data_IF_628666238436
#
_entry.id   IF_628666238436
#
_cell.length_a   1.000
_cell.length_b   1.000
_cell.length_c   1.000
_cell.angle_alpha   90.00
_cell.angle_beta   90.00
_cell.angle_gamma   90.00
#
_symmetry.space_group_name_H-M   'P 1'
#
loop_
_entity.id
_entity.type
_entity.pdbx_description
1 polymer ?
#
# COMPACT_ATOMS: atom_id res chain seq x y z
N UNK A 1 52.47 23.76 29.53
CA UNK A 1 51.79 25.13 29.43
C UNK A 1 51.20 25.50 28.40
N UNK A 2 49.58 25.91 28.34
CA UNK A 2 48.88 26.04 27.10
C UNK A 2 49.40 27.39 26.51
N UNK A 3 49.09 27.76 25.42
CA UNK A 3 49.11 28.99 24.54
C UNK A 3 47.82 28.81 23.57
N UNK A 4 46.85 29.81 24.46
CA UNK A 4 45.28 30.13 23.66
C UNK A 4 45.61 31.21 22.53
N UNK A 5 44.27 30.47 21.84
CA UNK A 5 44.16 31.49 20.38
C UNK A 5 42.96 32.48 20.97
N UNK A 6 43.21 33.61 20.93
CA UNK A 6 42.00 34.49 21.20
C UNK A 6 41.11 34.79 19.62
N UNK A 7 39.63 34.08 19.63
CA UNK A 7 39.23 34.70 18.45
C UNK A 7 38.42 35.67 18.20
N UNK A 8 38.81 36.62 17.51
CA UNK A 8 38.17 37.82 17.42
C UNK A 8 37.00 38.06 16.52
N UNK A 9 35.77 38.36 17.20
CA UNK A 9 34.18 38.31 16.06
C UNK A 9 34.39 39.95 15.84
N UNK A 10 34.69 39.90 14.45
CA UNK A 10 34.39 41.43 14.06
C UNK A 10 33.16 41.80 14.00
N UNK A 11 32.34 42.97 14.23
CA UNK A 11 30.91 43.48 14.24
C UNK A 11 31.02 43.83 12.89
N UNK A 12 29.49 43.31 12.48
CA UNK A 12 28.65 43.15 11.00
C UNK A 12 28.99 44.53 10.84
N UNK A 13 29.93 44.88 9.42
CA UNK A 13 30.03 46.57 8.69
C UNK A 13 28.58 46.95 8.29
N UNK A 14 28.24 48.17 7.98
CA UNK A 14 27.35 48.86 7.17
C UNK A 14 26.72 48.08 5.84
N UNK A 15 27.53 47.40 5.45
CA UNK A 15 26.66 46.05 4.62
C UNK A 15 25.99 45.61 4.52
N UNK A 16 25.68 44.81 5.65
CA UNK A 16 25.14 44.06 6.32
C UNK A 16 23.35 44.63 6.43
N UNK A 17 23.25 46.05 7.29
CA UNK A 17 22.08 46.34 7.14
C UNK A 17 21.86 47.07 5.51
N UNK A 18 22.32 47.36 4.22
CA UNK A 18 22.07 47.28 3.19
C UNK A 18 21.28 46.47 2.61
N UNK A 19 21.68 45.09 2.68
CA UNK A 19 20.94 43.87 1.83
C UNK A 19 19.70 43.46 2.75
N UNK A 20 19.17 43.96 3.91
CA UNK A 20 17.95 43.97 4.39
C UNK A 20 16.59 45.03 3.81
N UNK A 21 17.03 46.09 2.90
CA UNK A 21 16.38 46.48 2.31
C UNK A 21 16.35 45.86 0.96
N UNK A 22 17.05 45.83 0.12
CA UNK A 22 16.44 45.77 -0.95
C UNK A 22 16.08 44.62 -1.52
N UNK A 23 16.37 43.47 -0.66
CA UNK A 23 15.68 42.11 -0.95
C UNK A 23 14.20 42.41 -1.09
N UNK A 24 13.29 42.95 -0.26
CA UNK A 24 12.16 43.00 -0.16
C UNK A 24 11.63 43.56 -1.58
N UNK A 25 12.22 45.05 -1.71
CA UNK A 25 12.09 46.20 -2.78
C UNK A 25 11.87 45.95 -4.20
N UNK A 26 12.81 44.77 -4.17
CA UNK A 26 13.10 43.38 -5.68
C UNK A 26 11.81 42.97 -5.55
N UNK A 27 11.25 42.10 -5.00
CA UNK A 27 10.06 41.24 -4.76
C UNK A 27 8.72 41.98 -4.85
N UNK A 28 8.47 42.76 -4.71
CA UNK A 28 7.38 43.64 -4.92
C UNK A 28 7.14 44.29 -6.40
N UNK A 29 8.15 44.22 -7.08
CA UNK A 29 8.21 44.55 -8.31
C UNK A 29 7.81 43.76 -9.76
N UNK A 30 7.76 42.36 -9.60
CA UNK A 30 7.58 41.47 -10.30
C UNK A 30 6.20 41.34 -10.55
N UNK A 31 4.93 41.60 -9.55
CA UNK A 31 3.87 41.45 -9.35
C UNK A 31 3.06 41.99 -9.82
N UNK A 32 3.36 42.97 -10.94
CA UNK A 32 2.40 44.00 -12.05
C UNK A 32 2.77 43.83 -13.77
N UNK A 33 2.76 42.84 -14.45
CA UNK A 33 2.61 42.92 -15.88
C UNK A 33 2.18 41.71 -15.92
N UNK A 34 0.68 41.75 -16.83
CA UNK A 34 0.39 41.29 -18.17
C UNK A 34 -1.38 40.50 -18.27
N UNK A 35 -1.57 41.81 -18.82
CA UNK A 35 -3.05 41.87 -19.65
C UNK A 35 -2.34 42.75 -20.75
N UNK A 36 -3.50 42.68 -22.06
CA UNK A 36 -4.11 41.81 -22.19
C UNK A 36 -3.46 41.65 -23.52
N UNK A 37 -4.59 40.61 -24.45
CA UNK A 37 -5.21 41.08 -25.75
C UNK A 37 -5.42 40.20 -26.65
N UNK A 38 -6.90 40.15 -27.00
CA UNK A 38 -7.86 39.75 -28.03
C UNK A 38 -7.63 38.35 -29.35
N UNK A 39 -8.06 37.75 -29.45
CA UNK A 39 -8.48 36.77 -30.87
C UNK A 39 -9.84 36.46 -30.88
N UNK A 40 -11.52 36.94 -31.03
CA UNK A 40 -12.58 36.84 -30.67
C UNK A 40 -12.67 36.00 -32.35
N UNK A 41 -13.02 34.76 -32.14
CA UNK A 41 -13.75 34.29 -33.61
C UNK A 41 -14.73 32.99 -33.42
N UNK A 42 -16.08 33.93 -33.39
CA UNK A 42 -17.43 32.81 -33.16
C UNK A 42 -17.51 32.51 -35.06
N UNK A 43 -18.04 31.34 -35.08
CA UNK A 43 -19.29 30.89 -35.02
C UNK A 43 -19.44 29.41 -35.46
N UNK A 44 -20.22 28.06 -35.68
CA UNK A 44 -21.58 28.06 -34.95
C UNK A 44 -21.58 26.45 -34.47
N UNK A 45 -21.83 26.17 -33.29
CA UNK A 45 -21.60 24.93 -32.82
C UNK A 45 -23.86 24.64 -32.93
N UNK A 46 -24.21 23.53 -33.70
CA UNK A 46 -25.21 22.68 -33.48
C UNK A 46 -25.08 21.94 -32.28
N UNK A 47 -25.85 22.38 -31.28
CA UNK A 47 -26.76 21.22 -30.03
C UNK A 47 -26.03 19.99 -30.07
N UNK A 48 -26.78 19.21 -28.43
CA UNK A 48 -26.82 18.60 -27.97
C UNK A 48 -25.87 17.43 -28.26
N UNK A 49 -25.21 17.35 -26.42
CA UNK A 49 -25.50 16.16 -25.54
C UNK A 49 -25.33 16.77 -24.35
N UNK A 50 -26.45 16.22 -24.21
CA UNK A 50 -26.95 16.40 -22.16
C UNK A 50 -25.68 15.69 -21.73
N UNK A 51 -24.90 16.93 -21.19
CA UNK A 51 -23.87 16.20 -19.95
C UNK A 51 -24.96 15.23 -18.38
N UNK A 52 -24.70 14.26 -17.99
CA UNK A 52 -25.62 14.56 -16.82
C UNK A 52 -24.90 15.69 -15.74
N UNK A 53 -25.89 16.44 -15.18
CA UNK A 53 -25.46 17.00 -13.76
C UNK A 53 -25.13 16.11 -12.79
N UNK A 54 -23.73 16.23 -12.43
CA UNK A 54 -23.14 14.99 -11.17
C UNK A 54 -23.76 16.03 -9.98
N UNK A 55 -24.32 15.97 -9.71
CA UNK A 55 -24.91 16.90 -7.98
C UNK A 55 -23.51 16.40 -6.96
N UNK A 56 -23.30 17.13 -6.54
CA UNK A 56 -21.96 16.66 -6.15
C UNK A 56 -22.75 15.34 -4.53
N UNK A 57 -21.81 14.39 -4.83
CA UNK A 57 -22.48 13.35 -3.85
C UNK A 57 -22.28 13.62 -2.33
N UNK A 58 -22.90 13.60 -1.51
CA UNK A 58 -22.74 14.43 -0.06
C UNK A 58 -20.87 14.12 -0.13
N UNK A 59 -20.23 15.31 0.77
CA UNK A 59 -19.35 15.19 1.65
C UNK A 59 -19.65 14.27 2.74
N UNK A 60 -19.28 13.46 2.76
CA UNK A 60 -19.20 12.68 4.58
C UNK A 60 -18.04 12.54 4.44
N UNK A 61 -17.95 13.42 5.90
CA UNK A 61 -16.70 13.30 6.60
C UNK A 61 -16.20 12.25 7.02
N UNK A 62 -14.73 11.93 6.18
CA UNK A 62 -13.57 11.07 6.05
C UNK A 62 -13.63 10.59 7.21
N UNK A 63 -14.02 9.28 7.57
CA UNK A 63 -13.99 8.63 8.74
C UNK A 63 -12.69 7.93 8.98
N UNK A 64 -11.16 9.22 9.44
CA UNK A 64 -10.26 8.80 9.51
C UNK A 64 -9.84 7.38 10.25
N UNK A 65 -10.12 5.74 10.15
CA UNK A 65 -9.91 5.14 10.37
C UNK A 65 -8.40 4.45 10.73
N UNK A 66 -8.01 3.77 12.00
CA UNK A 66 -6.34 3.28 11.87
C UNK A 66 -6.75 2.08 10.62
N UNK A 67 -5.63 1.68 10.01
CA UNK A 67 -5.69 0.30 9.28
C UNK A 67 -6.13 -0.81 9.53
N UNK A 68 -6.89 -2.09 9.16
CA UNK A 68 -6.85 -3.27 9.60
C UNK A 68 -6.73 -4.16 8.36
N UNK A 69 -6.21 -5.14 8.57
CA UNK A 69 -6.49 -6.24 7.21
C UNK A 69 -6.26 -7.84 7.56
N UNK A 70 -6.77 -8.24 6.65
CA UNK A 70 -7.07 -10.21 6.98
C UNK A 70 -6.86 -10.61 5.78
N UNK A 71 -5.90 -11.77 5.40
CA UNK A 71 -5.69 -12.44 4.22
C UNK A 71 -5.24 -14.08 4.77
N UNK A 72 -6.16 -14.69 4.12
CA UNK A 72 -6.04 -16.20 5.00
C UNK A 72 -6.01 -16.57 3.10
N UNK A 73 -4.39 -17.32 3.25
CA UNK A 73 -3.70 -17.89 2.54
C UNK A 73 -3.19 -19.37 2.74
N UNK A 74 -4.02 -20.65 1.66
CA UNK A 74 -4.05 -21.67 1.99
C UNK A 74 -4.24 -22.23 3.42
N UNK A 75 -3.33 -22.29 4.39
CA UNK A 75 -3.66 -22.57 5.87
C UNK A 75 -2.93 -21.54 6.31
N UNK A 76 -2.29 -20.65 5.99
CA UNK A 76 -2.02 -19.39 6.64
C UNK A 76 -2.81 -17.98 6.57
N UNK A 77 -3.22 -17.48 8.13
CA UNK A 77 -4.23 -16.32 8.03
C UNK A 77 -3.23 -15.32 8.75
N UNK A 78 -2.80 -14.09 8.06
CA UNK A 78 -2.20 -13.00 8.35
C UNK A 78 -3.82 -12.05 8.61
N UNK A 79 -3.19 -11.85 10.38
CA UNK A 79 -4.18 -10.52 10.27
C UNK A 79 -3.02 -9.55 10.91
N UNK A 80 -2.74 -8.33 10.25
CA UNK A 80 -2.38 -7.21 10.53
C UNK A 80 -3.31 -6.11 10.63
N UNK A 81 -2.51 -4.34 11.09
CA UNK A 81 -3.00 -3.89 11.35
C UNK A 81 -2.98 -2.78 12.99
N UNK A 82 -3.75 -1.89 13.13
CA UNK A 82 -3.58 -1.31 14.08
C UNK A 82 -5.41 -1.49 15.50
N UNK A 83 -4.92 -1.55 15.91
CA UNK A 83 -6.25 -1.82 17.19
C UNK A 83 -5.90 -0.89 18.78
N UNK A 84 -7.23 -0.86 19.21
CA UNK A 84 -6.92 -0.02 19.93
C UNK A 84 -6.29 -0.21 21.49
N UNK A 85 -6.84 -1.59 21.51
CA UNK A 85 -6.44 -2.11 23.33
C UNK A 85 -6.14 -3.84 23.19
N UNK A 86 -5.61 -4.41 23.73
CA UNK A 86 -5.39 -5.76 24.31
C UNK A 86 -6.55 -6.42 24.32
N UNK A 87 -7.86 -6.45 25.26
CA UNK A 87 -8.98 -7.05 24.18
C UNK A 87 -9.45 -7.07 22.65
N UNK A 88 -9.27 -5.77 22.64
CA UNK A 88 -9.36 -5.75 20.75
C UNK A 88 -8.60 -6.73 20.07
N UNK A 89 -7.82 -6.98 20.32
CA UNK A 89 -6.75 -7.47 19.75
C UNK A 89 -6.96 -9.14 19.87
N UNK A 90 -7.23 -9.41 21.36
CA UNK A 90 -7.68 -10.64 21.77
C UNK A 90 -8.52 -10.84 20.97
N UNK A 91 -9.73 -10.08 20.98
CA UNK A 91 -10.82 -10.35 20.14
C UNK A 91 -11.03 -11.03 18.77
N UNK A 92 -10.33 -10.36 17.92
CA UNK A 92 -9.86 -10.38 16.55
C UNK A 92 -9.09 -11.63 16.48
N UNK A 93 -8.09 -11.97 17.04
CA UNK A 93 -7.53 -13.07 16.84
C UNK A 93 -8.20 -14.22 17.13
N UNK A 94 -8.92 -14.62 18.52
CA UNK A 94 -9.80 -15.56 19.17
C UNK A 94 -11.00 -16.03 18.01
N UNK A 95 -11.44 -15.08 17.51
CA UNK A 95 -12.40 -15.24 15.97
C UNK A 95 -11.68 -15.82 14.85
N UNK A 96 -10.74 -15.11 14.17
CA UNK A 96 -10.28 -15.83 13.24
C UNK A 96 -9.90 -17.55 13.56
N UNK A 97 -9.13 -17.66 14.79
CA UNK A 97 -9.11 -18.84 15.07
C UNK A 97 -10.33 -19.76 15.58
N UNK A 98 -11.47 -19.33 15.54
CA UNK A 98 -12.68 -19.84 16.15
C UNK A 98 -13.26 -20.48 14.60
N UNK A 99 -13.18 -19.40 13.83
CA UNK A 99 -14.24 -19.37 12.62
C UNK A 99 -12.86 -20.24 11.15
N UNK A 100 -11.93 -20.52 11.27
CA UNK A 100 -11.25 -20.75 10.38
C UNK A 100 -9.71 -21.82 11.43
N UNK A 101 -11.04 -22.93 11.39
CA UNK A 101 -9.90 -24.07 12.30
C UNK A 101 -9.03 -24.77 11.37
N UNK A 102 -7.40 -25.10 11.97
CA UNK A 102 -6.93 -25.43 10.94
C UNK A 102 -5.71 -24.81 10.60
N UNK A 103 -6.02 -23.02 10.54
CA UNK A 103 -4.86 -22.02 9.80
C UNK A 103 -4.04 -21.63 11.24
N UNK A 104 -2.84 -21.43 10.38
CA UNK A 104 -1.85 -21.17 11.00
C UNK A 104 -1.65 -18.92 11.33
N UNK A 105 -2.81 -19.14 12.49
CA UNK A 105 -2.90 -17.52 12.51
C UNK A 105 -1.46 -16.70 12.93
N UNK A 106 -0.83 -15.60 11.92
CA UNK A 106 0.17 -14.98 11.92
C UNK A 106 -0.40 -13.65 12.11
N UNK A 107 -0.01 -13.27 13.61
CA UNK A 107 -0.24 -11.72 14.22
C UNK A 107 0.52 -11.01 14.11
N UNK A 108 0.20 -9.84 13.31
CA UNK A 108 0.68 -8.55 12.77
C UNK A 108 0.50 -7.86 13.28
N UNK A 109 -0.96 -7.52 14.17
CA UNK A 109 -1.49 -6.75 15.37
C UNK A 109 -0.81 -5.64 15.80
N UNK A 110 -0.60 -4.09 15.44
CA UNK A 110 0.02 -3.37 16.91
C UNK A 110 -1.02 -2.68 17.84
N UNK A 111 -0.71 -2.86 18.78
CA UNK A 111 -1.86 -1.83 19.94
C UNK A 111 -1.72 -0.47 19.80
N UNK A 112 -1.89 0.43 19.79
CA UNK A 112 -1.89 1.67 19.90
C UNK A 112 -3.04 2.47 20.92
N UNK A 113 -2.63 2.74 21.74
CA UNK A 113 -3.79 3.42 22.41
C UNK A 113 -4.73 4.58 21.98
N UNK A 114 -5.91 5.09 21.53
CA UNK A 114 -6.43 6.33 21.51
C UNK A 114 -6.75 6.91 20.10
N UNK A 115 -6.51 5.45 19.56
CA UNK A 115 -6.72 5.39 17.78
C UNK A 115 -8.10 5.17 17.26
N UNK A 116 -8.64 5.73 16.30
CA UNK A 116 -10.25 4.98 15.85
C UNK A 116 -9.97 4.01 15.30
N UNK A 117 -10.63 3.17 15.39
CA UNK A 117 -10.16 1.38 15.03
C UNK A 117 -11.43 0.97 14.43
N UNK A 118 -11.61 0.65 13.72
CA UNK A 118 -12.88 -0.46 13.04
C UNK A 118 -12.91 -1.41 13.94
N UNK A 119 -14.39 -1.13 14.13
CA UNK A 119 -15.64 -1.95 15.14
C UNK A 119 -15.60 -3.14 14.41
N UNK A 120 -14.92 -4.32 15.05
CA UNK A 120 -14.74 -5.40 14.63
C UNK A 120 -16.19 -6.54 15.16
N UNK A 121 -16.88 -6.21 15.58
CA UNK A 121 -18.33 -6.83 15.97
C UNK A 121 -18.41 -7.63 14.89
N UNK A 122 -18.50 -7.24 13.41
CA UNK A 122 -19.27 -7.74 12.29
C UNK A 122 -18.18 -8.57 11.77
N UNK A 123 -17.07 -8.75 12.03
CA UNK A 123 -15.85 -9.76 11.46
C UNK A 123 -16.18 -10.76 11.61
N UNK A 124 -17.43 -11.54 12.24
CA UNK A 124 -18.17 -13.29 12.20
C UNK A 124 -18.85 -13.27 11.00
N UNK A 125 -19.54 -12.49 10.36
CA UNK A 125 -20.45 -12.65 9.56
C UNK A 125 -19.70 -12.73 8.21
N UNK A 126 -17.94 -11.68 7.94
CA UNK A 126 -17.60 -10.96 6.63
C UNK A 126 -16.63 -12.63 7.04
N UNK A 127 -16.03 -13.22 7.98
CA UNK A 127 -15.08 -14.54 7.79
C UNK A 127 -15.95 -15.56 7.13
N UNK A 128 -17.27 -15.94 8.11
CA UNK A 128 -18.35 -16.52 7.52
C UNK A 128 -18.55 -16.81 6.15
N UNK A 129 -18.91 -15.75 5.26
CA UNK A 129 -19.11 -15.70 3.99
C UNK A 129 -17.90 -15.97 3.10
N UNK A 130 -16.55 -15.32 3.52
CA UNK A 130 -15.32 -15.74 2.94
C UNK A 130 -14.81 -17.02 2.89
N UNK A 131 -15.26 -17.98 4.17
CA UNK A 131 -14.67 -19.22 4.29
C UNK A 131 -14.78 -20.19 3.06
N UNK A 132 -15.62 -19.83 1.89
CA UNK A 132 -15.94 -20.85 0.81
C UNK A 132 -14.28 -20.71 -0.64
N UNK A 133 -14.01 -18.84 0.04
CA UNK A 133 -13.03 -18.45 -0.89
C UNK A 133 -11.48 -18.81 -0.10
N UNK A 134 -10.68 -19.45 -1.28
CA UNK A 134 -9.61 -20.25 -0.55
C UNK A 134 -8.46 -19.03 -0.12
N UNK A 135 -8.59 -18.02 -1.19
CA UNK A 135 -7.68 -17.01 -0.97
C UNK A 135 -8.26 -15.20 -0.51
N UNK A 136 -9.43 -15.67 0.52
CA UNK A 136 -10.27 -14.57 0.94
C UNK A 136 -9.29 -12.97 1.65
N UNK A 137 -9.06 -12.29 1.26
CA UNK A 137 -8.87 -11.30 2.61
C UNK A 137 -9.60 -10.17 2.21
N UNK A 138 -9.41 -9.39 3.36
CA UNK A 138 -10.01 -8.13 3.10
C UNK A 138 -8.61 -7.26 3.54
N UNK A 139 -9.09 -5.40 3.28
CA UNK A 139 -8.16 -4.73 4.15
C UNK A 139 -9.15 -3.30 4.29
N UNK A 140 -9.22 -2.51 5.51
CA UNK A 140 -9.79 -1.37 5.54
C UNK A 140 -8.64 -0.05 6.25
N UNK A 141 -8.91 0.69 5.46
CA UNK A 141 -8.09 1.78 5.00
C UNK A 141 -9.02 3.15 4.86
N UNK A 142 -8.89 3.89 6.40
CA UNK A 142 -9.83 4.91 6.33
C UNK A 142 -11.70 4.56 6.27
N UNK A 143 -11.47 5.76 5.24
CA UNK A 143 -13.06 5.04 4.88
C UNK A 143 -13.55 3.96 3.75
N UNK A 144 -12.52 2.77 3.36
CA UNK A 144 -13.07 2.43 2.50
C UNK A 144 -12.27 0.80 3.03
N UNK A 145 -13.67 -0.10 2.01
CA UNK A 145 -12.96 -1.77 2.41
C UNK A 145 -12.63 -2.82 1.02
N UNK A 146 -11.58 -2.87 1.32
CA UNK A 146 -11.08 -3.77 0.04
C UNK A 146 -11.64 -4.83 0.11
N UNK A 147 -12.31 -5.60 -0.62
CA UNK A 147 -12.48 -7.31 -0.60
C UNK A 147 -11.24 -7.88 -1.88
N UNK A 148 -10.98 -8.69 -1.38
CA UNK A 148 -9.70 -9.66 -2.22
C UNK A 148 -9.82 -11.03 -2.30
N UNK A 149 -9.71 -11.99 -3.35
CA UNK A 149 -10.05 -13.29 -3.16
C UNK A 149 -10.52 -13.66 -4.71
N UNK A 150 -10.91 -15.10 -4.33
CA UNK A 150 -11.10 -16.02 -5.63
C UNK A 150 -12.20 -16.51 -5.57
N UNK A 151 -13.95 -16.10 -6.26
CA UNK A 151 -14.68 -16.82 -6.10
C UNK A 151 -15.25 -17.85 -6.93
N UNK A 152 -15.98 -18.69 -6.90
CA UNK A 152 -16.37 -19.97 -7.96
C UNK A 152 -17.58 -18.96 -8.76
N UNK A 153 -18.30 -18.06 -7.89
CA UNK A 153 -19.40 -17.40 -8.57
C UNK A 153 -19.98 -16.57 -8.21
N UNK A 154 -21.03 -15.02 -8.60
CA UNK A 154 -20.80 -13.69 -8.50
C UNK A 154 -21.79 -14.34 -7.28
N UNK A 155 -22.73 -15.15 -7.16
CA UNK A 155 -23.36 -15.45 -5.99
C UNK A 155 -22.61 -15.72 -4.29
N UNK A 156 -21.44 -16.08 -4.95
CA UNK A 156 -20.32 -16.06 -3.44
C UNK A 156 -19.84 -14.46 -3.24
N UNK A 157 -19.44 -13.57 -4.20
CA UNK A 157 -18.91 -12.52 -3.64
C UNK A 157 -20.05 -11.62 -3.20
N UNK A 158 -21.76 -11.58 -4.19
CA UNK A 158 -22.69 -10.57 -3.62
C UNK A 158 -23.05 -11.16 -2.11
N UNK A 159 -22.84 -13.05 -1.27
CA UNK A 159 -22.91 -12.65 -0.21
C UNK A 159 -21.85 -12.66 0.89
N UNK A 160 -20.32 -12.11 0.38
CA UNK A 160 -19.20 -11.46 1.14
C UNK A 160 -19.18 -10.33 1.03
N UNK A 161 -20.04 -9.03 0.24
CA UNK A 161 -20.13 -7.87 -0.18
C UNK A 161 -21.42 -7.52 0.71
N UNK A 162 -22.21 -8.55 0.83
CA UNK A 162 -23.79 -8.24 1.98
C UNK A 162 -23.07 -8.09 3.10
N UNK A 163 -22.02 -9.25 3.56
CA UNK A 163 -22.04 -9.53 5.23
C UNK A 163 -20.81 -8.13 5.14
N UNK A 164 -20.00 -7.56 4.56
CA UNK A 164 -19.19 -6.60 4.50
C UNK A 164 -19.80 -5.41 4.99
N UNK A 165 -21.40 -5.02 3.97
CA UNK A 165 -21.60 -3.88 4.19
C UNK A 165 -22.34 -3.80 5.58
N UNK A 166 -22.91 -5.09 5.70
CA UNK A 166 -23.77 -5.14 7.21
C UNK A 166 -22.75 -5.08 8.56
N UNK A 167 -21.37 -5.83 8.24
CA UNK A 167 -20.68 -5.34 9.24
C UNK A 167 -20.40 -3.84 9.47
N UNK A 168 -19.75 -3.40 8.05
CA UNK A 168 -19.55 -1.71 8.41
C UNK A 168 -20.37 -1.04 7.13
N UNK A 169 -21.97 -0.46 7.58
CA UNK A 169 -22.58 0.13 6.83
C UNK A 169 -22.44 1.67 6.49
N UNK A 170 -21.47 2.14 7.25
CA UNK A 170 -20.64 3.42 6.45
C UNK A 170 -19.44 3.77 5.60
N UNK A 171 -18.75 2.22 5.25
CA UNK A 171 -17.77 1.97 4.90
C UNK A 171 -18.06 2.07 3.37
N UNK A 172 -17.63 2.68 2.52
CA UNK A 172 -17.54 2.34 1.10
C UNK A 172 -17.24 0.66 0.51
N UNK A 173 -17.65 -0.22 0.46
CA UNK A 173 -17.11 -1.67 -0.10
C UNK A 173 -16.40 -1.34 -1.88
N UNK A 174 -15.08 -1.83 -1.88
CA UNK A 174 -14.38 -2.06 -3.19
C UNK A 174 -13.88 -3.40 -3.40
N UNK A 175 -15.39 -4.43 -4.09
CA UNK A 175 -14.87 -5.66 -4.37
C UNK A 175 -14.22 -5.66 -5.51
N UNK A 176 -13.04 -6.63 -5.41
CA UNK A 176 -11.81 -7.13 -5.84
C UNK A 176 -11.72 -8.50 -6.05
N UNK A 177 -13.28 -9.02 -5.66
CA UNK A 177 -12.80 -11.03 -5.63
C UNK A 177 -13.01 -10.77 -7.18
N UNK A 178 -12.13 -12.20 -7.61
CA UNK A 178 -12.12 -12.28 -9.00
C UNK A 178 -13.14 -13.59 -9.12
N UNK A 179 -13.93 -13.72 -9.73
CA UNK A 179 -15.18 -14.86 -10.16
C UNK A 179 -14.14 -15.39 -11.28
N UNK A 180 -14.03 -16.86 -11.18
CA UNK A 180 -13.33 -18.03 -11.50
C UNK A 180 -14.52 -17.96 -12.85
N UNK A 181 -14.31 -17.58 -13.78
CA UNK A 181 -15.10 -18.24 -15.14
C UNK A 181 -14.48 -19.78 -15.67
N UNK A 182 -15.06 -20.47 -15.43
CA UNK A 182 -14.27 -22.00 -16.21
C UNK A 182 -14.33 -21.65 -17.33
N UNK A 183 -12.40 -21.54 -18.10
CA UNK A 183 -12.47 -21.43 -18.75
C UNK A 183 -11.69 -20.14 -19.24
N UNK A 184 -11.36 -19.17 -18.42
CA UNK A 184 -10.55 -17.89 -18.57
C UNK A 184 -9.24 -17.82 -17.44
N UNK A 185 -7.98 -19.04 -17.42
CA UNK A 185 -7.46 -18.58 -16.26
C UNK A 185 -6.72 -16.90 -16.47
N UNK A 186 -6.38 -16.53 -15.52
CA UNK A 186 -5.31 -15.36 -15.46
C UNK A 186 -4.48 -15.88 -16.14
N UNK A 187 -3.44 -14.83 -17.18
CA UNK A 187 -2.26 -15.48 -17.87
C UNK A 187 -1.76 -15.59 -16.52
N UNK A 188 -0.69 -17.06 -16.73
CA UNK A 188 -0.23 -17.28 -15.24
C UNK A 188 1.93 -16.75 -15.52
N UNK A 189 1.95 -16.05 -14.40
CA UNK A 189 3.17 -14.96 -14.86
C UNK A 189 3.95 -16.58 -14.54
N UNK A 190 5.32 -15.97 -15.69
CA UNK A 190 6.16 -16.87 -16.49
C UNK A 190 7.00 -17.81 -15.06
N UNK A 191 6.05 -19.41 -14.76
CA UNK A 191 6.81 -20.12 -13.54
C UNK A 191 8.40 -20.20 -13.97
N UNK A 192 8.98 -19.07 -12.88
CA UNK A 192 10.47 -19.55 -12.81
C UNK A 192 10.61 -20.89 -12.25
N UNK A 193 11.50 -21.68 -12.38
CA UNK A 193 12.30 -23.30 -12.32
C UNK A 193 12.00 -23.04 -10.43
N UNK A 194 10.52 -23.75 -10.42
CA UNK A 194 9.94 -23.76 -9.33
C UNK A 194 11.59 -24.44 -7.77
N UNK A 195 11.45 -23.69 -7.08
CA UNK A 195 12.70 -23.94 -5.71
C UNK A 195 11.59 -25.78 -5.76
N UNK A 196 12.92 -26.62 -5.34
CA UNK A 196 12.32 -28.05 -5.14
C UNK A 196 12.46 -28.91 -3.92
N UNK A 197 11.89 -29.77 -3.27
CA UNK A 197 12.10 -30.34 -1.92
C UNK A 197 11.44 -29.05 -1.02
N UNK A 198 12.18 -29.30 0.40
CA UNK A 198 11.80 -28.22 1.39
C UNK A 198 11.34 -26.70 1.07
N UNK A 199 11.55 -26.31 0.00
CA UNK A 199 11.33 -25.06 -0.40
C UNK A 199 10.71 -24.52 -1.24
N UNK A 200 9.50 -25.81 -2.23
CA UNK A 200 8.93 -25.82 -3.21
C UNK A 200 7.82 -24.49 -2.84
N UNK A 201 7.37 -24.89 -1.84
CA UNK A 201 6.16 -23.90 -1.42
C UNK A 201 6.41 -21.82 -1.15
N UNK A 202 8.16 -21.98 -1.22
CA UNK A 202 8.34 -20.61 -0.65
C UNK A 202 7.89 -19.53 -1.45
N UNK A 203 7.77 -19.68 -3.05
CA UNK A 203 6.99 -18.99 -3.28
C UNK A 203 5.78 -18.23 -3.19
N UNK A 204 4.97 -19.27 -3.03
CA UNK A 204 3.64 -19.26 -2.64
C UNK A 204 3.30 -18.40 -1.12
N UNK A 205 4.60 -18.80 0.05
CA UNK A 205 3.81 -18.34 0.94
C UNK A 205 4.57 -16.90 0.84
N UNK A 206 5.82 -16.35 0.51
CA UNK A 206 6.07 -14.61 0.17
C UNK A 206 5.19 -14.46 -0.84
N UNK A 207 4.25 -14.41 -1.32
CA UNK A 207 3.25 -14.22 -2.28
C UNK A 207 1.88 -14.37 -1.44
N UNK A 208 1.43 -15.06 -0.48
CA UNK A 208 0.34 -14.76 0.79
C UNK A 208 1.07 -13.25 1.31
N UNK A 209 2.37 -13.47 1.81
CA UNK A 209 2.54 -12.74 2.82
C UNK A 209 2.50 -10.86 2.05
N UNK A 210 2.63 -11.04 0.82
CA UNK A 210 2.41 -9.95 0.32
C UNK A 210 1.68 -9.34 -0.27
N UNK A 211 0.51 -10.05 -0.49
CA UNK A 211 -1.03 -9.70 -0.51
C UNK A 211 -1.10 -8.38 0.86
N UNK A 212 -0.74 -8.42 1.61
CA UNK A 212 -0.21 -6.90 2.42
C UNK A 212 0.30 -6.26 2.17
N UNK A 213 0.10 -5.19 1.56
CA UNK A 213 1.51 -4.25 0.96
C UNK A 213 2.64 -3.28 2.07
N UNK A 214 3.70 -3.83 1.84
CA UNK A 214 4.61 -2.85 2.45
C UNK A 214 4.45 -1.45 2.40
N UNK A 215 4.30 -0.98 3.36
CA UNK A 215 3.78 0.92 3.96
C UNK A 215 5.21 1.13 3.73
N UNK A 216 5.16 2.53 2.99
CA UNK A 216 6.57 3.73 2.97
C UNK A 216 5.88 4.50 3.63
N UNK A 217 7.10 5.39 3.98
CA UNK A 217 6.83 6.98 4.81
C UNK A 217 6.42 7.64 3.74
N UNK A 218 5.70 8.65 3.81
CA UNK A 218 4.79 9.41 3.17
C UNK A 218 6.26 9.86 1.83
N UNK A 219 5.85 10.32 0.70
CA UNK A 219 6.68 10.36 -1.00
C UNK A 219 8.16 9.40 -0.56
N UNK A 220 8.12 8.34 0.00
CA UNK A 220 9.56 8.05 0.19
C UNK A 220 9.58 6.53 0.10
N UNK A 221 10.83 5.99 0.46
CA UNK A 221 11.63 4.96 0.28
C UNK A 221 11.57 4.23 1.85
N UNK A 222 11.60 4.86 2.76
CA UNK A 222 11.86 4.05 3.85
C UNK A 222 10.46 3.45 4.16
N UNK A 223 11.09 2.26 4.68
CA UNK A 223 9.35 1.22 5.03
C UNK A 223 9.46 1.76 6.25
N UNK A 224 8.23 1.49 6.88
CA UNK A 224 7.18 2.36 8.05
C UNK A 224 7.17 1.19 8.92
N UNK A 225 7.59 1.83 10.12
CA UNK A 225 7.50 0.80 11.83
C UNK A 225 6.31 -0.57 11.29
N UNK A 226 5.07 -0.06 10.90
CA UNK A 226 4.43 -0.64 11.10
C UNK A 226 4.22 -2.13 10.36
N UNK A 227 5.63 -1.65 8.73
CA UNK A 227 5.73 -3.24 8.22
C UNK A 227 6.94 -3.69 8.62
N UNK A 228 7.82 -3.50 9.86
CA UNK A 228 8.59 -4.07 10.41
C UNK A 228 8.48 -5.68 10.28
N UNK A 229 7.03 -5.95 11.18
CA UNK A 229 6.75 -7.13 11.47
C UNK A 229 6.32 -8.16 10.53
N UNK A 230 6.07 -7.46 9.54
CA UNK A 230 5.91 -8.39 7.57
C UNK A 230 7.05 -8.47 6.95
N UNK A 231 8.53 -7.63 7.39
CA UNK A 231 9.68 -7.59 6.89
C UNK A 231 10.25 -8.60 7.69
N UNK A 232 10.01 -8.88 8.87
CA UNK A 232 10.40 -10.16 9.90
C UNK A 232 10.12 -11.15 9.11
N UNK A 233 8.44 -11.64 9.08
CA UNK A 233 8.05 -12.88 8.62
C UNK A 233 8.83 -13.63 7.31
N UNK A 234 8.96 -12.53 6.06
CA UNK A 234 9.04 -12.62 4.86
C UNK A 234 10.93 -12.94 5.32
N UNK A 235 11.58 -12.13 5.97
CA UNK A 235 12.64 -12.90 6.36
C UNK A 235 13.42 -14.22 7.06
N UNK A 236 12.21 -14.48 7.68
CA UNK A 236 12.35 -15.85 8.24
C UNK A 236 12.13 -17.22 7.36
N UNK A 237 10.94 -16.94 6.47
CA UNK A 237 11.02 -17.63 5.00
C UNK A 237 12.02 -17.51 4.11
N UNK A 238 12.68 -17.21 4.15
CA UNK A 238 13.96 -16.79 3.66
C UNK A 238 15.11 -17.06 3.63
N UNK A 239 15.18 -17.28 5.30
CA UNK A 239 15.78 -18.04 5.90
C UNK A 239 15.60 -19.74 6.04
N UNK A 240 14.51 -20.04 6.04
CA UNK A 240 14.55 -21.07 5.95
C UNK A 240 14.86 -21.95 4.85
N UNK A 241 14.75 -21.44 3.70
CA UNK A 241 15.05 -21.91 2.51
C UNK A 241 16.62 -20.95 2.20
N UNK A 242 17.94 -21.47 2.24
CA UNK A 242 19.19 -20.67 2.35
C UNK A 242 19.66 -20.81 0.86
N UNK A 243 18.86 -21.86 0.28
CA UNK A 243 19.58 -22.06 -0.87
C UNK A 243 18.74 -21.11 -2.47
N UNK A 244 17.57 -20.48 -1.76
CA UNK A 244 16.78 -19.73 -2.37
C UNK A 244 17.70 -18.31 -2.70
N UNK A 245 17.40 -17.67 -4.40
CA UNK A 245 17.78 -16.45 -4.85
C UNK A 245 16.34 -15.52 -4.71
N UNK A 246 16.63 -13.96 -4.43
CA UNK A 246 15.52 -13.46 -4.03
C UNK A 246 16.08 -12.08 -5.06
N UNK A 247 14.42 -11.80 -6.07
CA UNK A 247 14.24 -10.53 -6.83
C UNK A 247 13.57 -9.89 -6.41
N UNK A 248 13.63 -8.58 -5.96
CA UNK A 248 12.43 -7.69 -5.26
C UNK A 248 12.40 -6.46 -6.49
N UNK A 249 11.37 -6.58 -6.57
CA UNK A 249 10.64 -5.40 -8.03
C UNK A 249 9.57 -4.37 -7.03
N UNK A 250 10.08 -2.99 -7.24
CA UNK A 250 9.19 -2.13 -6.78
C UNK A 250 8.51 -1.80 -7.88
N UNK A 251 6.92 -1.40 -8.02
CA UNK A 251 6.02 -0.83 -9.08
C UNK A 251 5.69 0.27 -8.68
N UNK A 252 4.95 1.09 -8.92
CA UNK A 252 4.26 2.20 -9.16
C UNK A 252 3.01 2.68 -9.01
N UNK A 253 2.39 3.80 -9.27
CA UNK A 253 1.11 3.95 -9.95
C UNK A 253 1.49 4.82 -11.47
N UNK A 254 0.75 6.00 -12.28
CA UNK A 254 0.60 6.32 -13.54
C UNK A 254 1.00 8.14 -12.97
N UNK A 255 0.54 8.17 -11.41
CA UNK A 255 0.46 9.70 -11.24
C UNK A 255 2.16 10.10 -10.76
N UNK A 256 3.00 9.53 -10.92
CA UNK A 256 4.47 9.53 -11.40
C UNK A 256 5.01 9.59 -12.48
N UNK A 257 5.79 10.67 -13.07
CA UNK A 257 6.55 10.95 -14.31
C UNK A 257 7.40 9.75 -14.36
N UNK A 258 7.41 8.87 -15.77
CA UNK A 258 8.04 7.31 -15.66
C UNK A 258 9.25 7.22 -15.30
N UNK A 259 10.40 8.25 -15.79
CA UNK A 259 11.66 8.17 -15.18
C UNK A 259 12.05 8.45 -13.39
N UNK A 260 11.20 9.28 -12.62
CA UNK A 260 10.99 9.38 -11.47
C UNK A 260 10.16 8.05 -11.12
N UNK A 261 9.14 7.74 -11.21
CA UNK A 261 8.70 6.37 -10.72
C UNK A 261 9.69 5.55 -10.86
N UNK A 262 10.36 4.60 -12.00
CA UNK A 262 11.30 4.27 -11.82
C UNK A 262 12.91 4.18 -10.71
N UNK A 263 12.55 5.36 -10.46
CA UNK A 263 13.60 5.46 -9.66
C UNK A 263 13.29 5.48 -8.20
N UNK A 264 11.74 6.34 -7.77
CA UNK A 264 11.15 5.76 -6.71
C UNK A 264 11.12 4.34 -6.18
N UNK A 265 10.40 3.16 -7.05
CA UNK A 265 10.03 2.07 -7.12
C UNK A 265 11.69 1.06 -6.88
N UNK A 266 12.79 2.02 -7.79
CA UNK A 266 13.64 1.43 -7.12
C UNK A 266 14.38 1.45 -5.87
N UNK A 267 14.06 2.61 -5.32
CA UNK A 267 14.28 3.04 -4.14
C UNK A 267 13.66 2.11 -2.93
N UNK A 268 12.56 2.00 -3.32
CA UNK A 268 11.69 1.18 -2.36
C UNK A 268 12.25 -0.82 -2.50
N UNK A 269 12.65 -0.66 -3.54
CA UNK A 269 12.91 -2.39 -3.81
C UNK A 269 14.27 -2.57 -3.30
N UNK A 270 15.17 -1.45 -3.53
CA UNK A 270 16.23 -1.31 -2.36
C UNK A 270 16.05 -1.57 -0.80
N UNK A 271 15.40 -0.93 -0.47
CA UNK A 271 15.11 -0.52 0.98
C UNK A 271 14.85 -1.87 1.88
N UNK A 272 13.56 -2.79 0.63
CA UNK A 272 13.31 -3.62 1.41
C UNK A 272 14.38 -4.59 1.39
N UNK A 273 15.56 -5.15 -0.04
CA UNK A 273 16.62 -5.73 0.05
C UNK A 273 17.51 -4.92 1.12
N UNK A 274 17.87 -4.27 1.26
CA UNK A 274 18.88 -3.49 2.40
C UNK A 274 18.01 -4.66 3.80
N UNK A 275 16.99 -3.88 4.22
CA UNK A 275 16.17 -4.30 5.34
C UNK A 275 15.97 -5.89 5.42
N UNK A 276 16.10 -6.72 4.65
CA UNK A 276 16.24 -8.81 4.40
C UNK A 276 17.89 -8.66 4.85
N UNK A 277 19.21 -7.85 4.34
CA UNK A 277 20.64 -8.05 4.53
C UNK A 277 20.38 -7.90 6.17
N UNK A 278 20.36 -6.91 6.38
CA UNK A 278 19.90 -6.12 7.78
C UNK A 278 20.17 -7.81 8.72
N UNK A 279 19.01 -8.19 8.56
CA UNK A 279 18.39 -9.04 9.41
C UNK A 279 18.92 -10.48 8.83
N UNK A 280 19.76 -11.03 8.26
CA UNK A 280 20.85 -11.75 7.80
C UNK A 280 20.69 -12.82 6.72
N UNK A 281 19.89 -11.94 5.48
CA UNK A 281 19.66 -13.08 4.69
C UNK A 281 20.78 -12.33 3.74
N UNK A 282 22.24 -13.34 2.93
CA UNK A 282 22.74 -13.31 2.67
C UNK A 282 23.02 -12.17 1.47
N UNK A 283 23.69 -11.08 1.12
CA UNK A 283 23.56 -10.58 0.12
C UNK A 283 23.78 -10.75 -0.91
N UNK A 284 24.54 -11.80 -1.34
CA UNK A 284 24.62 -12.45 -2.60
C UNK A 284 22.96 -13.11 -3.61
N UNK A 285 22.03 -13.27 -2.47
CA UNK A 285 20.98 -13.88 -2.65
C UNK A 285 19.89 -12.88 -2.73
N UNK A 286 19.83 -11.65 -2.95
CA UNK A 286 19.18 -10.74 -2.99
C UNK A 286 19.45 -9.67 -4.15
N UNK A 287 18.53 -9.24 -5.14
CA UNK A 287 18.27 -8.32 -5.79
C UNK A 287 17.54 -7.41 -5.96
N UNK A 288 17.32 -6.18 -6.17
CA UNK A 288 16.41 -5.27 -6.44
C UNK A 288 16.35 -4.83 -7.94
N UNK A 289 15.30 -4.12 -7.85
CA UNK A 289 15.03 -3.52 -9.38
C UNK A 289 13.37 -2.59 -9.29
N UNK A 290 13.63 -1.20 -10.03
CA UNK A 290 12.08 -0.71 -9.83
C UNK A 290 11.34 -0.73 -11.74
N UNK A 291 10.12 -0.70 -11.59
CA UNK A 291 9.38 -1.22 -12.76
C UNK A 291 9.14 -0.13 -12.93
N UNK A 292 8.75 0.95 -12.04
CA UNK A 292 7.72 2.01 -12.04
C UNK A 292 6.28 1.97 -12.66
N UNK A 293 5.74 2.85 -13.40
CA UNK A 293 4.29 2.36 -13.95
C UNK A 293 3.96 1.38 -14.96
N UNK A 294 5.45 0.65 -15.26
CA UNK A 294 5.59 0.16 -16.95
C UNK A 294 4.47 -1.52 -16.37
N UNK A 295 4.06 -1.99 -15.58
CA UNK A 295 3.45 -3.26 -15.18
C UNK A 295 2.41 -3.25 -14.45
N UNK A 296 1.38 -2.87 -14.57
CA UNK A 296 0.18 -2.20 -13.93
C UNK A 296 -0.60 -3.69 -13.75
N UNK A 297 -1.06 -4.01 -12.78
CA UNK A 297 -2.10 -5.22 -12.53
C UNK A 297 -3.47 -5.15 -12.29
N UNK A 298 -3.62 -3.61 -12.68
CA UNK A 298 -5.08 -2.81 -11.96
C UNK A 298 -4.77 -1.55 -12.93
N UNK A 299 -6.03 -1.29 -13.42
CA UNK A 299 -6.62 -0.08 -14.14
C UNK A 299 -5.97 1.19 -13.09
N UNK A 300 -5.40 2.21 -13.65
CA UNK A 300 -5.25 3.79 -12.69
C UNK A 300 -6.13 4.92 -12.71
N UNK A 301 -7.35 4.34 -13.46
CA UNK A 301 -8.82 5.35 -13.40
C UNK A 301 -9.25 5.31 -11.92
N UNK A 302 -9.43 4.85 -11.09
CA UNK A 302 -9.84 4.86 -9.69
C UNK A 302 -8.54 4.33 -8.62
N UNK A 303 -8.59 5.17 -7.52
CA UNK A 303 -7.56 5.07 -6.80
C UNK A 303 -7.05 3.72 -5.92
N UNK A 304 -8.36 3.00 -5.99
CA UNK A 304 -7.87 1.81 -5.41
C UNK A 304 -7.12 0.79 -6.47
N UNK A 305 -7.42 1.07 -7.80
CA UNK A 305 -6.42 0.88 -9.17
C UNK A 305 -4.95 1.02 -8.84
N UNK A 306 -4.82 2.49 -8.70
CA UNK A 306 -3.55 3.09 -8.34
C UNK A 306 -2.95 2.66 -6.70
N UNK A 307 -3.70 2.38 -5.91
CA UNK A 307 -3.11 2.06 -4.73
C UNK A 307 -2.38 0.24 -4.96
N UNK A 308 -3.16 -0.61 -5.66
CA UNK A 308 -2.43 -1.73 -6.21
C UNK A 308 -1.59 -1.62 -7.26
N UNK A 309 -1.12 -0.46 -8.05
CA UNK A 309 0.20 -0.82 -8.77
C UNK A 309 1.22 0.07 -7.68
N UNK A 310 0.81 0.56 -6.97
CA UNK A 310 1.81 0.81 -5.45
C UNK A 310 2.19 -0.36 -5.09
N UNK A 311 2.94 -1.42 -5.57
CA UNK A 311 3.21 -2.62 -4.63
C UNK A 311 4.87 -2.46 -4.76
N UNK A 312 5.22 -3.59 -4.26
CA UNK A 312 6.70 -4.64 -4.38
C UNK A 312 6.17 -6.15 -4.32
N UNK A 313 7.24 -6.43 -5.56
CA UNK A 313 6.76 -7.90 -5.80
C UNK A 313 8.20 -8.65 -5.49
N UNK A 314 8.09 -9.75 -4.88
CA UNK A 314 9.33 -10.13 -4.70
C UNK A 314 9.42 -11.66 -5.38
N UNK A 315 9.83 -12.66 -6.27
CA UNK A 315 10.28 -13.42 -6.77
C UNK A 315 11.41 -14.51 -6.03
N UNK A 316 11.74 -15.66 -5.99
CA UNK A 316 12.49 -16.67 -5.72
C UNK A 316 12.64 -17.39 -6.38
N UNK A 317 13.82 -17.92 -6.74
CA UNK A 317 14.39 -19.16 -7.55
C UNK A 317 15.68 -19.81 -6.90
#
# INVERSE_FOLDING_TARGET
MPGSTDFHRRPPGAGWLAALIVVPLALALIGTAVRDDTSDSALPNPMISTAPTLTPANGRAGVVMAPFSLQHSNDDVVVSGQVPDEPTRTFALDRVRTLLPGSNVIDLLSVIGGITAPDLTGLDGVLIAGSPLPDFGFSINGGDVILTGTAESEDVTARVEDAVQAAWPDLAVVDDIAVITPGFAPPQAPVSPGLSGECADLQQDISGLLRTPIQYEAGGARIAESSAPLIAELVKELKACPQARVSITGHTDDTVADAAGIELSARQAKAVADAFIRQGVSADRVTSSGAGATEPIAGNDTEAGRAQNRRVEITVS
#
